data_IF_577826033455
#
_entry.id   IF_577826033455
#
_cell.length_a   1.000
_cell.length_b   1.000
_cell.length_c   1.000
_cell.angle_alpha   90.00
_cell.angle_beta   90.00
_cell.angle_gamma   90.00
#
_symmetry.space_group_name_H-M   'P 1'
#
loop_
_entity.id
_entity.type
_entity.pdbx_description
1 polymer ?
#
# COMPACT_ATOMS: atom_id res chain seq x y z
N UNK A 1 19.94 33.49 -14.39
CA UNK A 1 18.04 33.49 -14.61
C UNK A 1 17.18 32.56 -13.84
N UNK A 2 15.76 33.15 -13.41
CA UNK A 2 15.08 32.39 -12.92
C UNK A 2 14.48 31.22 -13.86
N UNK A 3 14.46 29.51 -13.33
CA UNK A 3 13.85 28.84 -14.39
C UNK A 3 12.22 28.84 -14.17
N UNK A 4 11.54 29.08 -15.58
CA UNK A 4 9.71 29.27 -15.43
C UNK A 4 9.32 28.47 -14.73
N UNK A 5 9.56 27.04 -14.50
CA UNK A 5 8.89 26.47 -14.05
C UNK A 5 9.36 25.69 -12.57
N UNK A 6 10.07 26.51 -12.14
CA UNK A 6 10.25 26.23 -10.63
C UNK A 6 8.88 26.02 -10.04
N UNK A 7 8.22 26.76 -9.94
CA UNK A 7 6.72 27.35 -8.91
C UNK A 7 6.51 25.31 -8.72
N UNK A 8 6.21 25.46 -10.79
CA UNK A 8 5.43 23.44 -10.98
C UNK A 8 6.21 22.23 -10.40
N UNK A 9 7.81 22.32 -10.39
CA UNK A 9 8.49 21.88 -10.08
C UNK A 9 8.36 21.20 -8.64
N UNK A 10 8.31 22.78 -7.44
CA UNK A 10 8.08 22.32 -6.55
C UNK A 10 6.57 21.80 -6.05
N UNK A 11 5.41 21.87 -6.75
CA UNK A 11 3.92 21.49 -6.52
C UNK A 11 3.91 20.38 -6.59
N UNK A 12 4.91 19.53 -7.87
CA UNK A 12 4.77 18.25 -8.37
C UNK A 12 5.71 17.51 -7.26
N UNK A 13 7.19 18.16 -6.38
CA UNK A 13 7.33 17.40 -5.54
C UNK A 13 6.36 17.16 -4.27
N UNK A 14 5.95 18.05 -3.62
CA UNK A 14 4.64 17.99 -2.96
C UNK A 14 3.76 16.54 -3.06
N UNK A 15 3.19 16.68 -4.57
CA UNK A 15 2.52 15.90 -4.73
C UNK A 15 3.08 14.36 -4.46
N UNK A 16 4.27 14.19 -5.00
CA UNK A 16 4.86 13.11 -5.14
C UNK A 16 5.27 12.53 -3.30
N UNK A 17 5.69 13.40 -2.46
CA UNK A 17 5.88 13.24 -1.21
C UNK A 17 4.72 13.06 -0.65
N UNK A 18 3.73 13.31 -0.66
CA UNK A 18 1.78 13.06 -0.50
C UNK A 18 1.61 11.83 -1.01
N UNK A 19 2.22 10.93 -2.33
CA UNK A 19 1.63 9.87 -2.84
C UNK A 19 2.35 9.03 -1.90
N UNK A 20 3.84 9.28 -1.60
CA UNK A 20 4.63 8.02 -0.85
C UNK A 20 3.96 7.84 0.21
N UNK A 21 3.19 9.14 1.21
CA UNK A 21 2.97 8.96 2.52
C UNK A 21 1.71 8.27 2.53
N UNK A 22 0.73 8.65 1.28
CA UNK A 22 -0.71 7.64 0.93
C UNK A 22 -0.46 6.08 1.05
N UNK A 23 0.80 5.69 0.19
CA UNK A 23 1.39 4.27 0.10
C UNK A 23 1.88 3.76 1.83
N UNK A 24 2.37 4.61 2.50
CA UNK A 24 2.89 3.94 3.94
C UNK A 24 1.82 3.52 4.48
N UNK A 25 0.43 4.48 4.50
CA UNK A 25 -0.82 4.52 5.02
C UNK A 25 -1.43 3.32 4.74
N UNK A 26 -1.30 3.27 3.25
CA UNK A 26 -2.57 1.99 2.85
C UNK A 26 -1.59 0.33 3.00
N UNK A 27 0.26 0.05 2.98
CA UNK A 27 0.95 -0.02 3.48
C UNK A 27 0.39 -0.82 5.07
N UNK A 28 0.29 -0.01 5.82
CA UNK A 28 -0.56 -0.28 7.20
C UNK A 28 -1.74 -0.61 7.30
N UNK A 29 -2.50 -0.11 6.38
CA UNK A 29 -4.21 -0.96 5.99
C UNK A 29 -3.76 -2.19 5.67
N UNK A 30 -3.24 -2.56 4.97
CA UNK A 30 -3.22 -3.76 4.64
C UNK A 30 -2.39 -4.91 5.28
N UNK A 31 -1.21 -4.28 6.41
CA UNK A 31 -0.98 -5.14 7.66
C UNK A 31 -1.70 -5.68 8.38
N UNK A 32 -2.53 -4.43 8.91
CA UNK A 32 -4.07 -4.94 9.92
C UNK A 32 -4.83 -5.64 9.10
N UNK A 33 -5.11 -5.76 7.97
CA UNK A 33 -6.12 -6.49 7.34
C UNK A 33 -5.28 -8.28 7.30
N UNK A 34 -4.36 -8.39 7.09
CA UNK A 34 -3.44 -9.50 7.28
C UNK A 34 -3.59 -10.03 8.57
N UNK A 35 -3.10 -9.53 9.95
CA UNK A 35 -3.17 -9.53 10.94
C UNK A 35 -4.86 -10.50 11.66
N UNK A 36 -5.59 -9.77 10.74
CA UNK A 36 -6.56 -9.83 11.29
C UNK A 36 -7.16 -11.18 10.25
N UNK A 37 -6.70 -11.11 8.78
CA UNK A 37 -7.19 -12.77 8.48
C UNK A 37 -6.31 -13.84 9.57
N UNK A 38 -4.99 -14.09 9.96
CA UNK A 38 -4.65 -14.31 10.74
C UNK A 38 -5.38 -14.78 11.78
N UNK A 39 -5.77 -13.88 12.41
CA UNK A 39 -6.96 -14.14 14.09
C UNK A 39 -7.59 -14.81 13.67
N UNK A 40 -8.56 -14.60 12.60
CA UNK A 40 -9.70 -15.31 12.23
C UNK A 40 -9.49 -16.56 12.07
N UNK A 41 -8.35 -17.40 11.65
CA UNK A 41 -8.14 -18.44 11.03
C UNK A 41 -7.70 -19.20 12.03
N UNK A 42 -6.92 -18.28 13.04
CA UNK A 42 -6.22 -19.01 14.39
C UNK A 42 -7.54 -19.34 15.02
N UNK A 43 -8.64 -18.21 15.41
CA UNK A 43 -9.97 -18.87 15.93
C UNK A 43 -10.68 -19.76 15.89
N UNK A 44 -11.01 -19.58 13.96
CA UNK A 44 -11.76 -21.46 13.59
C UNK A 44 -10.42 -22.61 13.68
N UNK A 45 -9.55 -22.51 13.55
CA UNK A 45 -8.60 -23.83 13.58
C UNK A 45 -8.23 -23.48 15.14
N UNK A 46 -8.61 -23.28 16.19
CA UNK A 46 -9.15 -23.66 18.05
C UNK A 46 -10.14 -23.85 17.70
N UNK A 47 -11.06 -23.36 17.93
CA UNK A 47 -12.40 -24.07 17.31
C UNK A 47 -12.54 -25.38 16.88
N UNK A 48 -12.66 -25.62 15.59
CA UNK A 48 -12.19 -27.06 15.08
C UNK A 48 -11.66 -28.11 15.87
N UNK A 49 -10.77 -27.71 16.67
CA UNK A 49 -9.77 -28.48 17.63
C UNK A 49 -10.68 -28.71 18.73
N UNK A 50 -11.17 -28.00 19.54
CA UNK A 50 -12.44 -27.74 20.47
C UNK A 50 -13.64 -28.84 20.43
N UNK A 51 -14.02 -28.55 19.26
CA UNK A 51 -15.48 -29.11 18.94
C UNK A 51 -15.16 -30.77 18.86
N UNK A 52 -14.03 -31.24 18.50
CA UNK A 52 -13.84 -32.58 18.41
C UNK A 52 -13.90 -33.25 19.83
N UNK A 53 -13.10 -32.05 20.71
CA UNK A 53 -12.99 -32.82 22.00
C UNK A 53 -14.57 -32.78 22.31
N UNK A 54 -15.28 -32.14 22.31
CA UNK A 54 -16.42 -31.37 22.79
C UNK A 54 -17.60 -32.40 22.27
N UNK A 55 -17.45 -32.68 20.94
CA UNK A 55 -18.52 -34.22 20.86
C UNK A 55 -18.23 -35.32 21.44
N UNK A 56 -16.37 -36.00 21.20
CA UNK A 56 -16.16 -36.93 22.12
C UNK A 56 -17.01 -37.02 23.55
N UNK A 57 -17.19 -35.58 24.44
CA UNK A 57 -17.35 -35.77 25.82
C UNK A 57 -18.60 -35.54 25.71
N UNK A 58 -19.32 -35.14 24.37
CA UNK A 58 -20.81 -35.29 24.45
C UNK A 58 -21.09 -36.65 23.91
N UNK A 59 -20.76 -37.39 23.12
CA UNK A 59 -21.43 -38.77 22.77
C UNK A 59 -21.02 -39.52 24.35
N UNK A 60 -19.64 -39.36 24.86
CA UNK A 60 -19.39 -40.25 26.06
C UNK A 60 -20.65 -39.88 26.92
N UNK A 61 -21.13 -38.93 27.32
CA UNK A 61 -22.38 -38.84 28.28
C UNK A 61 -23.76 -39.51 28.20
N UNK A 62 -23.73 -39.66 26.68
CA UNK A 62 -24.85 -40.28 26.27
C UNK A 62 -24.78 -42.66 26.18
N UNK A 63 -23.66 -42.37 26.01
CA UNK A 63 -23.13 -43.92 25.19
C UNK A 63 -22.73 -44.29 26.56
N UNK A 64 -23.03 -45.45 26.81
CA UNK A 64 -23.64 -46.61 28.26
C UNK A 64 -24.34 -46.14 29.09
N UNK A 65 -25.49 -44.91 29.09
CA UNK A 65 -26.15 -45.12 29.86
C UNK A 65 -27.77 -44.93 29.33
N UNK A 66 -29.12 -45.20 30.19
CA UNK A 66 -30.27 -45.66 29.81
C UNK A 66 -30.71 -43.69 29.79
N UNK A 67 -30.37 -43.32 28.74
CA UNK A 67 -30.77 -41.84 28.52
C UNK A 67 -31.94 -41.54 28.01
N UNK A 68 -32.97 -41.11 28.71
CA UNK A 68 -33.85 -40.97 28.29
C UNK A 68 -34.38 -39.74 26.87
N UNK A 69 -35.17 -39.79 25.67
CA UNK A 69 -35.57 -39.15 24.58
C UNK A 69 -34.90 -37.97 24.57
N UNK A 70 -35.55 -37.11 25.49
CA UNK A 70 -35.07 -35.96 25.93
C UNK A 70 -33.65 -35.83 25.92
N UNK A 71 -32.99 -36.36 26.15
CA UNK A 71 -31.18 -36.30 26.38
C UNK A 71 -30.06 -36.62 25.46
N UNK A 72 -30.86 -37.29 24.05
CA UNK A 72 -30.52 -37.40 22.96
C UNK A 72 -30.84 -36.49 21.91
N UNK A 73 -32.58 -35.99 21.95
CA UNK A 73 -32.90 -34.52 21.69
C UNK A 73 -31.83 -32.99 22.28
N UNK A 74 -31.31 -32.89 23.24
CA UNK A 74 -30.71 -32.28 23.53
C UNK A 74 -29.47 -32.37 23.23
N UNK A 75 -28.51 -33.56 22.81
CA UNK A 75 -27.38 -33.74 22.24
C UNK A 75 -27.07 -32.90 21.04
N UNK A 76 -28.36 -33.59 20.13
CA UNK A 76 -28.63 -32.92 19.02
C UNK A 76 -28.58 -31.67 18.89
N UNK A 77 -28.71 -30.75 19.84
CA UNK A 77 -29.52 -29.52 19.72
C UNK A 77 -27.52 -28.66 20.02
N UNK A 78 -27.08 -29.60 20.91
CA UNK A 78 -26.13 -29.14 21.06
C UNK A 78 -24.64 -28.89 20.15
N UNK A 79 -24.93 -30.11 19.30
CA UNK A 79 -23.88 -30.56 18.18
C UNK A 79 -24.14 -29.51 17.24
N UNK A 80 -25.36 -28.98 17.19
CA UNK A 80 -26.03 -28.05 15.83
C UNK A 80 -25.40 -26.79 16.15
N UNK A 81 -25.35 -26.15 17.52
CA UNK A 81 -24.92 -25.34 18.67
C UNK A 81 -23.22 -25.12 17.81
N UNK A 82 -22.78 -25.92 18.06
CA UNK A 82 -21.27 -26.22 17.81
C UNK A 82 -21.42 -25.56 16.29
N UNK A 83 -21.66 -26.45 15.39
CA UNK A 83 -21.77 -26.13 14.04
C UNK A 83 -21.81 -24.80 13.36
N UNK A 84 -23.38 -24.68 13.73
CA UNK A 84 -23.46 -23.35 14.02
C UNK A 84 -22.13 -22.13 14.23
N UNK A 85 -21.08 -22.52 15.39
CA UNK A 85 -20.28 -21.32 15.66
C UNK A 85 -19.24 -21.65 14.64
N UNK A 86 -19.02 -22.91 14.46
CA UNK A 86 -17.74 -22.69 13.32
C UNK A 86 -18.63 -21.95 11.70
N UNK A 87 -19.47 -22.22 11.51
CA UNK A 87 -19.84 -21.66 10.10
C UNK A 87 -19.97 -19.99 10.58
N UNK A 88 -19.85 -19.28 11.50
CA UNK A 88 -19.82 -18.06 12.46
C UNK A 88 -18.95 -17.90 12.12
N UNK A 89 -17.99 -18.11 12.25
CA UNK A 89 -15.88 -18.44 12.72
C UNK A 89 -15.62 -18.81 10.94
N UNK A 90 -16.16 -19.59 9.81
CA UNK A 90 -16.17 -19.54 8.70
C UNK A 90 -16.29 -18.11 7.96
N UNK A 91 -17.72 -17.50 8.19
CA UNK A 91 -17.97 -16.28 7.34
C UNK A 91 -17.10 -14.86 7.81
N UNK A 92 -16.53 -15.14 9.47
CA UNK A 92 -15.77 -14.23 9.80
C UNK A 92 -14.30 -14.01 9.24
N UNK A 93 -13.68 -15.29 8.39
CA UNK A 93 -12.53 -15.23 8.09
C UNK A 93 -13.03 -15.15 6.64
N UNK A 94 -13.94 -15.52 6.17
CA UNK A 94 -14.20 -14.88 4.52
C UNK A 94 -14.64 -13.56 4.66
N UNK A 95 -14.80 -12.97 5.00
CA UNK A 95 -15.22 -11.45 5.61
C UNK A 95 -13.95 -10.62 5.44
N UNK A 96 -13.05 -11.20 6.38
CA UNK A 96 -11.44 -10.98 6.65
C UNK A 96 -10.97 -10.87 5.56
N UNK A 97 -10.69 -12.19 4.75
CA UNK A 97 -10.07 -12.07 2.96
C UNK A 97 -10.81 -11.36 2.48
N UNK A 98 -11.63 -10.72 2.41
CA UNK A 98 -12.38 -9.87 1.23
C UNK A 98 -11.97 -8.60 1.59
N UNK A 99 -11.62 -8.16 3.15
CA UNK A 99 -11.38 -6.86 3.51
C UNK A 99 -9.78 -6.96 3.37
N UNK A 100 -9.36 -8.04 3.46
CA UNK A 100 -7.25 -7.98 2.76
C UNK A 100 -6.81 -7.68 1.31
N UNK A 101 -8.17 -8.59 0.76
CA UNK A 101 -8.08 -8.13 -0.95
C UNK A 101 -8.17 -6.43 -1.32
N UNK A 102 -8.96 -6.31 -0.65
CA UNK A 102 -9.53 -4.81 -1.15
C UNK A 102 -8.42 -3.31 -0.48
N UNK A 103 -7.49 -4.17 1.22
CA UNK A 103 -6.75 -3.21 1.35
C UNK A 103 -5.33 -3.62 0.31
N UNK A 104 -5.33 -4.71 -0.28
CA UNK A 104 -4.26 -5.23 -1.60
C UNK A 104 -4.11 -4.25 -2.47
N UNK A 105 -5.54 -4.13 -3.56
CA UNK A 105 -6.04 -3.47 -4.62
C UNK A 105 -5.83 -1.85 -3.53
N UNK A 106 -6.11 -1.81 -2.90
CA UNK A 106 -6.01 -0.63 -2.59
C UNK A 106 -4.50 -0.05 -2.43
N UNK A 107 -3.46 -0.63 -1.98
CA UNK A 107 -2.20 -0.43 -1.86
C UNK A 107 -1.62 -0.11 -3.58
N UNK A 108 -2.39 -1.35 -4.01
CA UNK A 108 -1.59 -1.24 -5.45
C UNK A 108 -2.11 0.03 -6.60
N UNK A 109 -2.90 0.53 -6.26
CA UNK A 109 -3.28 1.75 -6.35
C UNK A 109 -2.55 2.51 -6.67
N UNK A 110 -2.41 2.66 -4.80
CA UNK A 110 -1.22 3.87 -4.11
C UNK A 110 -0.18 3.71 -4.66
N UNK A 111 0.78 2.52 -4.83
CA UNK A 111 1.78 2.26 -5.42
C UNK A 111 1.94 3.31 -6.86
N UNK A 112 0.69 2.60 -8.05
CA UNK A 112 0.70 3.37 -9.48
C UNK A 112 0.51 4.64 -9.25
N UNK A 113 -0.27 5.46 -8.34
CA UNK A 113 -0.18 6.98 -8.43
C UNK A 113 1.06 7.50 -7.73
N UNK A 114 1.94 6.88 -6.93
CA UNK A 114 2.98 7.22 -6.59
C UNK A 114 3.85 6.95 -7.61
N UNK A 115 4.11 6.34 -8.67
CA UNK A 115 4.65 5.73 -9.80
C UNK A 115 4.20 6.86 -10.91
N UNK A 116 3.31 7.20 -11.01
CA UNK A 116 2.65 8.29 -12.03
C UNK A 116 3.32 9.83 -11.36
N UNK A 117 2.93 10.23 -9.96
CA UNK A 117 3.79 11.34 -9.56
C UNK A 117 5.32 11.35 -9.36
N UNK A 118 5.48 10.38 -9.56
CA UNK A 118 7.33 10.69 -9.82
C UNK A 118 7.88 10.71 -11.36
N UNK A 119 6.86 9.84 -12.16
CA UNK A 119 7.20 10.04 -13.86
C UNK A 119 6.93 11.76 -13.74
N UNK A 120 5.84 12.09 -13.51
CA UNK A 120 5.62 13.40 -13.93
C UNK A 120 6.37 14.92 -13.07
N UNK A 121 7.24 14.20 -12.09
CA UNK A 121 8.05 15.02 -11.27
C UNK A 121 9.46 15.21 -12.13
N UNK A 122 9.61 13.92 -12.65
CA UNK A 122 11.27 13.59 -13.06
C UNK A 122 11.28 14.38 -14.52
N UNK A 123 10.20 14.14 -15.52
CA UNK A 123 9.82 15.02 -17.08
C UNK A 123 10.35 16.60 -16.78
N UNK A 124 9.89 17.23 -15.57
CA UNK A 124 10.08 18.48 -15.42
C UNK A 124 11.58 18.78 -14.96
N UNK A 125 11.75 18.28 -14.09
CA UNK A 125 13.33 17.90 -13.61
C UNK A 125 14.27 17.85 -14.89
N UNK A 126 14.64 16.71 -15.35
CA UNK A 126 14.95 17.09 -16.83
C UNK A 126 14.85 18.37 -17.91
N UNK A 127 14.05 18.75 -17.56
CA UNK A 127 13.80 19.91 -18.50
C UNK A 127 14.07 20.97 -18.08
N UNK A 128 14.54 21.12 -16.31
CA UNK A 128 15.26 21.82 -15.87
C UNK A 128 16.60 21.65 -16.12
N UNK A 129 17.03 20.51 -16.12
CA UNK A 129 18.36 20.29 -16.40
C UNK A 129 18.87 20.65 -17.72
N UNK A 130 18.15 20.63 -18.69
CA UNK A 130 18.29 21.04 -19.95
C UNK A 130 18.45 22.03 -20.03
N UNK A 131 17.34 23.09 -19.42
CA UNK A 131 17.30 24.18 -19.69
C UNK A 131 18.61 25.13 -18.54
N UNK A 132 19.11 24.39 -17.54
CA UNK A 132 20.03 25.37 -17.23
C UNK A 132 21.52 25.03 -17.99
N UNK A 133 22.03 23.92 -18.75
CA UNK A 133 22.86 23.20 -19.75
C UNK A 133 22.69 24.69 -20.56
N UNK A 134 21.59 24.60 -21.27
CA UNK A 134 21.23 26.00 -22.52
C UNK A 134 21.75 27.16 -22.18
N UNK A 135 21.14 27.54 -20.67
CA UNK A 135 22.41 29.08 -20.03
C UNK A 135 23.03 29.02 -19.99
N UNK A 136 23.84 28.12 -19.79
CA UNK A 136 25.17 27.66 -19.03
C UNK A 136 26.18 28.47 -20.85
N UNK A 137 25.45 27.24 -21.92
CA UNK A 137 25.93 27.56 -23.13
C UNK A 137 25.97 29.04 -23.18
N UNK A 138 24.93 29.73 -23.67
CA UNK A 138 25.04 30.83 -23.82
C UNK A 138 25.87 31.91 -23.09
N UNK A 139 25.50 31.73 -21.88
CA UNK A 139 26.61 32.63 -21.07
C UNK A 139 28.27 32.59 -21.63
N UNK A 140 28.98 31.40 -21.66
CA UNK A 140 29.89 31.26 -22.35
C UNK A 140 30.34 31.44 -23.95
N UNK A 141 29.09 31.58 -24.12
CA UNK A 141 29.11 31.99 -25.90
C UNK A 141 29.49 33.49 -25.67
N UNK A 142 28.20 33.91 -25.11
CA UNK A 142 28.28 35.81 -24.35
C UNK A 142 29.81 35.99 -24.47
N UNK A 143 30.10 35.44 -23.03
CA UNK A 143 31.75 35.60 -22.80
C UNK A 143 32.91 35.71 -23.99
N UNK A 144 32.76 34.22 -24.80
CA UNK A 144 33.66 34.24 -25.92
C UNK A 144 33.85 35.52 -26.92
N UNK A 145 32.33 36.11 -26.89
CA UNK A 145 32.17 37.10 -28.27
C UNK A 145 32.47 37.96 -27.12
N UNK A 146 32.68 38.55 -25.88
CA UNK A 146 33.01 39.71 -25.14
C UNK A 146 34.23 39.96 -25.37
N UNK A 147 35.13 38.69 -25.13
CA UNK A 147 36.59 38.52 -25.35
C UNK A 147 37.09 39.03 -26.69
N UNK A 148 36.48 38.76 -27.65
CA UNK A 148 36.69 38.92 -28.75
C UNK A 148 36.64 40.33 -29.20
N UNK A 149 35.52 40.98 -29.01
CA UNK A 149 35.54 42.69 -29.15
C UNK A 149 36.63 43.08 -28.15
N UNK A 150 36.57 42.77 -27.06
CA UNK A 150 37.97 43.33 -26.54
C UNK A 150 39.15 43.58 -27.25
N UNK A 151 39.55 42.14 -27.59
CA UNK A 151 40.69 42.11 -28.41
C UNK A 151 40.58 42.80 -29.91
N UNK A 152 39.78 42.95 -30.59
CA UNK A 152 39.38 44.05 -31.42
C UNK A 152 39.51 44.52 -31.63
N UNK A 153 39.69 45.44 -29.92
CA UNK A 153 39.40 47.33 -29.58
C UNK A 153 40.83 47.41 -29.51
N UNK A 154 41.33 46.35 -28.49
CA UNK A 154 43.23 46.83 -28.52
C UNK A 154 44.02 46.74 -29.76
N UNK A 155 43.44 45.90 -30.71
CA UNK A 155 44.39 46.02 -31.56
C UNK A 155 43.91 47.07 -32.62
N UNK A 156 42.47 48.14 -32.76
CA UNK A 156 42.50 48.89 -33.01
C UNK A 156 43.14 50.16 -32.34
N UNK A 157 43.63 49.72 -31.46
CA UNK A 157 44.28 50.73 -30.57
C UNK A 157 45.18 51.10 -30.61
N UNK A 158 46.25 50.07 -31.44
CA UNK A 158 47.29 50.08 -31.83
C UNK A 158 47.95 50.40 -33.12
N UNK A 159 46.79 50.71 -33.69
CA UNK A 159 47.28 51.41 -35.49
C UNK A 159 47.37 53.27 -35.34
#
# INVERSE_FOLDING_TARGET
MKYELEDLLRVRKIRKDKAADNVKKARLALKKAEDVVEAANRRLSEYKLFKVKEVERLYGAVMKKNVPKEGIENLQIELAFLDKKILEYETALQDAIEAHKKAQKYLDDRVGALQQATRNMQKIEEHKQTWIEEDSKILELSQDKELEDVKLKEDLSHE
#
